data_IF_906866233144
#
_entry.id   IF_906866233144
#
_cell.length_a   1.000
_cell.length_b   1.000
_cell.length_c   1.000
_cell.angle_alpha   90.00
_cell.angle_beta   90.00
_cell.angle_gamma   90.00
#
_symmetry.space_group_name_H-M   'P 1'
#
loop_
_entity.id
_entity.type
_entity.pdbx_description
1 polymer ?
#
# COMPACT_ATOMS: atom_id res chain seq x y z
N UNK A 1 -4.52 -1.59 8.07
CA UNK A 1 -3.57 -0.34 8.08
C UNK A 1 -4.64 1.11 9.22
N UNK A 2 -4.35 2.04 9.69
CA UNK A 2 -4.20 2.82 10.35
C UNK A 2 -4.00 4.41 9.80
N UNK A 3 -4.98 4.94 8.99
CA UNK A 3 -4.96 6.29 8.61
C UNK A 3 -5.87 6.94 8.48
N UNK A 4 -5.50 8.45 8.21
CA UNK A 4 -6.25 9.39 7.90
C UNK A 4 -7.30 9.83 6.32
N UNK A 5 -8.07 9.16 6.26
CA UNK A 5 -8.24 9.42 4.59
C UNK A 5 -9.65 10.01 4.71
N UNK A 6 -9.85 10.68 3.85
CA UNK A 6 -11.64 10.96 3.40
C UNK A 6 -11.82 12.72 2.43
N UNK A 7 -12.79 12.76 1.87
CA UNK A 7 -12.93 14.09 1.19
C UNK A 7 -13.05 15.26 2.04
N UNK A 8 -14.63 14.48 2.64
CA UNK A 8 -14.55 15.22 3.76
C UNK A 8 -13.99 15.40 4.87
N UNK A 9 -13.41 17.03 5.75
CA UNK A 9 -12.23 16.92 6.47
C UNK A 9 -12.66 16.27 7.76
N UNK A 10 -13.89 16.43 8.33
CA UNK A 10 -14.73 15.54 9.89
C UNK A 10 -14.33 13.96 9.02
N UNK A 11 -14.06 13.39 8.41
CA UNK A 11 -13.55 11.95 8.08
C UNK A 11 -12.52 11.73 7.74
N UNK A 12 -11.79 12.95 7.73
CA UNK A 12 -10.17 12.89 7.90
C UNK A 12 -9.54 12.87 9.18
N UNK A 13 -10.35 13.49 10.03
CA UNK A 13 -10.42 14.10 11.02
C UNK A 13 -9.46 12.51 12.05
N UNK A 14 -10.50 11.40 12.18
CA UNK A 14 -10.12 10.60 12.97
C UNK A 14 -9.99 9.32 12.17
N UNK A 15 -8.90 8.67 12.24
CA UNK A 15 -7.93 7.61 11.44
C UNK A 15 -8.81 6.46 11.58
N UNK A 16 -8.89 5.66 10.45
CA UNK A 16 -9.89 4.58 9.97
C UNK A 16 -8.49 3.75 9.69
N UNK A 17 -9.99 2.06 9.66
CA UNK A 17 -8.78 0.83 9.33
C UNK A 17 -8.98 0.76 7.48
N UNK A 18 -7.68 0.45 7.14
CA UNK A 18 -7.75 0.14 5.66
C UNK A 18 -7.33 -1.31 5.83
N UNK A 19 -8.10 -2.58 4.50
CA UNK A 19 -7.45 -3.28 4.74
C UNK A 19 -6.75 -2.98 3.05
N UNK A 20 -5.59 -3.41 2.84
CA UNK A 20 -4.75 -3.41 2.18
C UNK A 20 -3.77 -4.71 1.43
N UNK A 21 -4.13 -5.31 0.55
CA UNK A 21 -3.41 -6.30 -0.44
C UNK A 21 -2.39 -5.79 -1.14
N UNK A 22 -1.02 -6.57 -0.96
CA UNK A 22 -0.18 -6.32 -1.44
C UNK A 22 0.16 -7.43 -2.14
N UNK A 23 0.94 -6.94 -3.98
CA UNK A 23 1.24 -8.22 -4.46
C UNK A 23 2.21 -7.83 -5.02
N UNK A 24 3.64 -8.70 -5.01
CA UNK A 24 4.72 -8.22 -5.81
C UNK A 24 5.54 -9.32 -6.56
N UNK A 25 6.25 -8.84 -7.36
CA UNK A 25 6.59 -9.19 -8.84
C UNK A 25 8.33 -9.11 -8.31
N UNK A 26 8.96 -10.19 -7.46
CA UNK A 26 9.93 -10.13 -6.64
C UNK A 26 10.92 -10.05 -8.20
N UNK A 27 12.09 -9.83 -7.84
CA UNK A 27 13.30 -9.51 -8.67
C UNK A 27 14.09 -10.82 -9.38
N UNK A 28 14.28 -11.45 -8.18
CA UNK A 28 14.98 -12.55 -8.01
C UNK A 28 14.34 -12.81 -6.73
N UNK A 29 14.42 -14.52 -7.36
CA UNK A 29 14.09 -15.72 -6.06
C UNK A 29 15.41 -16.04 -5.26
N UNK A 30 15.21 -16.48 -4.28
CA UNK A 30 16.57 -16.85 -3.50
C UNK A 30 16.91 -18.19 -3.83
N UNK A 31 18.06 -18.46 -4.05
CA UNK A 31 18.49 -20.22 -4.41
C UNK A 31 18.72 -20.99 -3.11
N UNK A 32 19.15 -20.49 -1.99
CA UNK A 32 19.63 -20.42 -1.20
C UNK A 32 18.62 -20.65 0.57
N UNK A 33 17.27 -20.28 0.31
CA UNK A 33 16.46 -19.66 1.52
C UNK A 33 16.71 -19.09 1.85
N UNK A 34 17.02 -17.98 1.81
CA UNK A 34 18.26 -16.64 2.69
C UNK A 34 17.17 -15.57 2.21
N UNK A 35 16.60 -14.84 3.11
CA UNK A 35 15.95 -13.86 3.49
C UNK A 35 16.95 -13.06 2.44
N UNK A 36 18.18 -12.37 2.67
CA UNK A 36 19.04 -11.49 2.18
C UNK A 36 18.66 -11.73 0.26
N UNK A 37 18.84 -12.49 0.05
CA UNK A 37 18.44 -12.89 -1.74
C UNK A 37 17.13 -12.57 -2.37
N UNK A 38 16.08 -12.06 -1.41
CA UNK A 38 14.84 -11.53 -1.79
C UNK A 38 14.45 -10.39 -1.02
N UNK A 39 12.97 -10.04 -1.17
CA UNK A 39 12.37 -9.14 -0.68
C UNK A 39 11.95 -9.89 1.02
N UNK A 40 12.62 -8.87 1.72
CA UNK A 40 11.50 -8.97 3.18
C UNK A 40 10.33 -8.27 3.53
N UNK A 41 9.14 -9.53 3.59
CA UNK A 41 8.12 -9.37 3.24
C UNK A 41 7.34 -8.07 4.95
N UNK A 42 8.24 -8.74 5.83
CA UNK A 42 8.07 -7.50 6.98
C UNK A 42 8.49 -6.59 7.14
N UNK A 43 9.63 -5.73 6.59
CA UNK A 43 10.49 -5.08 6.00
C UNK A 43 9.30 -3.73 4.87
N UNK A 44 8.73 -4.58 3.93
CA UNK A 44 7.90 -3.80 3.14
C UNK A 44 6.29 -3.65 4.24
N UNK A 45 5.63 -4.76 5.24
CA UNK A 45 4.78 -4.00 5.75
C UNK A 45 4.99 -3.33 6.89
N UNK A 46 6.31 -3.05 7.35
CA UNK A 46 6.83 -1.98 8.83
C UNK A 46 6.90 -1.13 8.04
N UNK A 47 7.21 -0.70 6.42
CA UNK A 47 7.38 0.45 6.06
C UNK A 47 6.20 0.90 5.39
N UNK A 48 5.10 0.34 4.71
CA UNK A 48 4.01 0.56 3.97
C UNK A 48 2.85 0.99 5.29
N UNK A 49 3.19 0.71 6.96
CA UNK A 49 2.48 1.22 7.57
C UNK A 49 3.03 1.84 8.29
N UNK A 50 4.28 2.08 8.45
CA UNK A 50 5.18 4.16 8.95
C UNK A 50 4.14 5.29 7.54
N UNK A 51 3.86 4.79 5.99
CA UNK A 51 4.15 5.44 5.12
C UNK A 51 2.30 6.10 5.32
N UNK A 52 1.79 5.06 5.25
CA UNK A 52 0.12 5.43 5.18
C UNK A 52 -0.14 6.23 6.75
N UNK A 53 0.58 6.01 8.20
CA UNK A 53 -0.16 6.66 9.12
C UNK A 53 0.59 7.77 8.96
N UNK A 54 1.29 8.36 8.12
CA UNK A 54 1.70 10.09 8.30
C UNK A 54 0.62 10.65 7.41
N UNK A 55 0.41 11.86 8.11
CA UNK A 55 -0.59 13.07 7.69
C UNK A 55 -1.48 12.31 7.07
N UNK A 56 -2.52 13.26 6.17
CA UNK A 56 -3.83 13.31 5.64
C UNK A 56 -4.02 12.99 4.05
N UNK A 57 -5.15 12.29 4.28
CA UNK A 57 -5.23 11.72 2.66
C UNK A 57 -6.75 11.90 2.10
N UNK A 58 -6.88 12.72 1.03
CA UNK A 58 -8.43 13.18 0.60
C UNK A 58 -8.80 11.91 0.12
N UNK A 59 -7.85 11.15 -0.79
CA UNK A 59 -8.62 9.78 -1.60
C UNK A 59 -7.46 8.86 -1.39
N UNK A 60 -8.38 7.44 -1.79
CA UNK A 60 -7.41 6.03 -1.27
C UNK A 60 -6.76 5.99 -2.34
N UNK A 61 -6.77 5.99 -3.48
CA UNK A 61 -6.47 6.21 -5.23
C UNK A 61 -5.08 6.85 -4.63
N UNK A 62 -4.62 7.99 -4.23
CA UNK A 62 -3.73 9.24 -3.67
C UNK A 62 -3.13 7.88 -2.61
N UNK A 63 -3.13 7.46 -2.15
CA UNK A 63 -2.71 6.33 -1.22
C UNK A 63 -1.61 5.02 -1.78
N UNK A 64 -2.67 4.40 -2.48
CA UNK A 64 -2.62 3.79 -3.34
C UNK A 64 -0.97 3.91 -4.11
N UNK A 65 -0.82 4.82 -5.07
CA UNK A 65 -0.24 5.40 -5.64
C UNK A 65 1.24 5.47 -4.90
N UNK A 66 1.50 6.34 -3.82
CA UNK A 66 2.13 6.64 -3.07
C UNK A 66 3.00 5.37 -2.33
N UNK A 67 2.07 3.86 -2.23
CA UNK A 67 2.38 2.72 -1.20
C UNK A 67 3.07 1.96 -2.86
N UNK A 68 2.75 2.27 -3.70
CA UNK A 68 3.11 1.42 -5.05
C UNK A 68 4.30 2.13 -5.52
N UNK A 69 4.47 3.32 -5.31
CA UNK A 69 5.77 4.44 -5.95
C UNK A 69 6.73 4.14 -4.49
N UNK A 70 6.76 4.09 -3.66
CA UNK A 70 7.58 3.71 -2.42
C UNK A 70 7.76 2.26 -2.45
N UNK A 71 7.16 1.36 -2.51
CA UNK A 71 7.71 -0.15 -2.92
C UNK A 71 8.52 -0.20 -3.92
N UNK A 72 8.34 0.25 -5.18
CA UNK A 72 9.14 0.09 -6.58
C UNK A 72 10.38 0.95 -6.07
N UNK A 73 10.39 1.85 -5.43
CA UNK A 73 11.93 2.50 -5.37
C UNK A 73 12.65 1.89 -4.24
N UNK A 74 12.41 1.16 -3.32
CA UNK A 74 12.95 1.06 -1.75
C UNK A 74 13.76 -0.60 -2.09
N UNK A 75 12.65 -1.69 -2.86
CA UNK A 75 12.74 -3.00 -3.03
C UNK A 75 13.17 -3.44 -4.40
N UNK A 76 13.81 -4.45 -4.30
CA UNK A 76 13.76 -5.23 -5.58
C UNK A 76 12.83 -5.83 -6.02
N UNK A 77 11.76 -5.19 -6.93
CA UNK A 77 10.64 -5.84 -7.16
C UNK A 77 10.54 -4.85 -8.89
N UNK A 78 9.81 -6.40 -9.38
CA UNK A 78 9.71 -5.61 -10.62
C UNK A 78 8.16 -4.72 -10.99
N UNK A 79 7.22 -5.11 -10.39
CA UNK A 79 5.83 -4.78 -10.73
C UNK A 79 5.17 -4.90 -8.68
N UNK A 80 4.32 -3.92 -8.79
CA UNK A 80 3.53 -3.90 -7.54
C UNK A 80 2.22 -3.80 -8.37
N UNK A 81 1.17 -4.80 -6.92
CA UNK A 81 -0.54 -4.43 -7.31
C UNK A 81 -0.94 -4.33 -5.82
N UNK A 82 -1.86 -3.02 -5.78
CA UNK A 82 -2.00 -2.43 -4.37
C UNK A 82 -3.63 -2.57 -4.63
N UNK A 83 -4.14 -3.39 -3.53
CA UNK A 83 -5.85 -3.49 -3.37
C UNK A 83 -5.48 -2.56 -2.50
N UNK A 84 -6.31 -1.63 -1.93
CA UNK A 84 -6.79 -1.14 -0.86
C UNK A 84 -8.43 -0.87 -0.12
N UNK A 85 -8.93 -1.56 0.63
CA UNK A 85 -10.46 -1.53 0.76
C UNK A 85 -10.72 -0.36 2.31
N UNK A 86 -11.89 0.24 2.08
CA UNK A 86 -12.09 0.85 2.88
C UNK A 86 -13.76 0.90 3.70
N UNK A 87 -14.21 0.69 3.84
CA UNK A 87 -15.31 0.27 5.01
C UNK A 87 -15.74 1.88 5.30
N UNK A 88 -16.93 2.15 4.24
CA UNK A 88 -17.17 3.59 4.37
C UNK A 88 -18.79 3.71 5.50
N UNK A 89 -19.80 2.82 5.47
CA UNK A 89 -20.94 2.72 6.82
C UNK A 89 -20.73 1.45 7.45
N UNK A 90 -21.43 1.39 8.60
CA UNK A 90 -21.04 -0.44 9.40
C UNK A 90 -22.16 -1.25 9.04
N UNK A 91 -22.86 -0.67 7.89
CA UNK A 91 -23.95 -1.51 7.05
C UNK A 91 -23.73 -2.12 5.98
N UNK A 92 -22.64 -1.25 5.30
CA UNK A 92 -22.77 -1.25 4.04
C UNK A 92 -21.41 -2.13 3.59
N UNK A 93 -21.69 -3.08 2.57
CA UNK A 93 -20.02 -2.88 1.53
C UNK A 93 -19.34 -1.87 2.20
N UNK A 94 -17.81 -2.30 1.52
CA UNK A 94 -16.75 -1.73 1.38
C UNK A 94 -16.17 -1.08 -0.13
N UNK A 95 -15.83 -0.30 0.07
CA UNK A 95 -15.26 0.43 -1.65
C UNK A 95 -13.71 0.25 -1.65
N UNK A 96 -12.97 -0.14 -2.48
CA UNK A 96 -11.62 -0.78 -2.92
C UNK A 96 -11.13 -0.04 -4.27
N UNK A 97 -10.00 0.48 -3.95
CA UNK A 97 -9.35 0.46 -5.15
C UNK A 97 -8.21 -0.31 -5.56
N UNK A 98 -7.73 -0.91 -7.02
CA UNK A 98 -6.66 -1.72 -7.32
C UNK A 98 -6.04 -0.72 -8.14
N UNK A 99 -4.33 -0.68 -7.93
CA UNK A 99 -3.47 -0.56 -9.40
C UNK A 99 -2.59 -1.65 -9.30
N UNK A 100 -2.41 -1.21 -11.12
CA UNK A 100 -1.01 -1.97 -10.84
C UNK A 100 -0.43 -1.26 -11.62
N UNK A 101 1.30 -1.15 -10.89
CA UNK A 101 2.78 -0.63 -11.89
C UNK A 101 3.74 -1.27 -11.88
N UNK A 102 4.38 -1.05 -12.70
CA UNK A 102 5.78 -1.41 -13.22
C UNK A 102 6.90 -0.43 -12.69
N UNK A 103 8.21 -1.28 -12.49
CA UNK A 103 9.61 -0.30 -11.85
C UNK A 103 9.54 0.61 -13.76
N UNK A 104 10.00 1.53 -13.66
CA UNK A 104 9.87 2.66 -14.84
C UNK A 104 9.01 3.13 -15.11
N UNK A 105 7.51 2.79 -14.86
CA UNK A 105 6.19 3.59 -14.77
C UNK A 105 6.08 4.87 -14.18
N UNK A 106 5.69 5.87 -15.01
CA UNK A 106 6.00 7.19 -14.39
C UNK A 106 4.51 7.10 -13.76
N UNK A 107 4.56 7.55 -12.46
CA UNK A 107 3.47 7.11 -11.42
C UNK A 107 3.32 8.72 -11.08
#
# INVERSE_FOLDING_TARGET
LRCQVGVPAEERAEPQNLLAHLTLDVADFPTDDEIGQTVDYKTVSDQVRELVGRGERQLIETLAQEIARHVLAEFPVNAIRVELEKFILPETDWVGVVIERKRGERI
#
